data_IF_738672617795
#
_entry.id   IF_738672617795
#
_cell.length_a   1.000
_cell.length_b   1.000
_cell.length_c   1.000
_cell.angle_alpha   90.00
_cell.angle_beta   90.00
_cell.angle_gamma   90.00
#
_symmetry.space_group_name_H-M   'P 1'
#
loop_
_entity.id
_entity.type
_entity.pdbx_description
1 polymer ?
#
# COMPACT_ATOMS: atom_id res chain seq x y z
N UNK A 1 11.83 3.44 9.56
CA UNK A 1 13.07 3.59 10.71
C UNK A 1 14.17 3.61 9.72
N UNK A 2 14.80 3.77 8.90
CA UNK A 2 16.59 4.34 8.90
C UNK A 2 16.05 5.71 8.14
N UNK A 3 14.96 5.86 7.57
CA UNK A 3 13.99 7.45 7.31
C UNK A 3 13.88 8.37 8.68
N UNK A 4 13.30 8.23 9.29
CA UNK A 4 12.24 8.26 10.61
C UNK A 4 12.79 8.28 11.96
N UNK A 5 13.72 6.92 12.22
CA UNK A 5 13.92 6.78 13.60
C UNK A 5 13.13 6.20 14.28
N UNK A 6 12.13 6.11 13.75
CA UNK A 6 11.23 5.33 14.50
C UNK A 6 10.24 4.32 14.19
N UNK A 7 9.51 3.37 14.58
CA UNK A 7 8.52 2.47 14.18
C UNK A 7 7.19 2.86 14.50
N UNK A 8 6.84 4.07 15.54
CA UNK A 8 5.43 4.78 15.70
C UNK A 8 4.93 5.23 14.27
N UNK A 9 3.58 4.68 14.36
CA UNK A 9 2.92 5.24 12.78
C UNK A 9 2.73 6.72 12.75
N UNK A 10 2.44 7.32 14.03
CA UNK A 10 2.48 9.21 14.70
C UNK A 10 3.94 9.74 14.12
N UNK A 11 5.22 9.03 15.01
CA UNK A 11 6.03 9.67 14.79
C UNK A 11 6.48 9.40 13.24
N UNK A 12 5.89 8.52 12.38
CA UNK A 12 6.19 8.62 10.88
C UNK A 12 5.82 9.79 10.54
N UNK A 13 4.61 9.83 10.55
CA UNK A 13 3.55 11.29 9.68
C UNK A 13 4.53 12.54 10.30
N UNK A 14 4.66 12.86 11.57
CA UNK A 14 5.50 13.48 12.01
C UNK A 14 6.72 14.49 11.07
N UNK A 15 7.53 13.00 11.19
CA UNK A 15 9.03 12.84 10.52
C UNK A 15 8.61 13.97 9.01
N UNK A 16 7.37 13.29 8.27
CA UNK A 16 7.03 13.54 6.87
C UNK A 16 6.77 15.40 7.21
N UNK A 17 6.11 15.75 8.06
CA UNK A 17 5.56 17.07 8.76
C UNK A 17 6.66 17.70 8.31
N UNK A 18 8.03 17.51 9.56
CA UNK A 18 8.83 18.23 9.59
C UNK A 18 10.20 18.37 8.02
N UNK A 19 9.85 17.37 7.49
CA UNK A 19 10.39 16.91 6.24
C UNK A 19 10.24 17.54 4.99
N UNK A 20 8.76 18.17 5.04
CA UNK A 20 7.89 19.03 3.82
C UNK A 20 7.47 18.35 2.87
N UNK A 21 8.25 17.08 2.58
CA UNK A 21 8.17 16.66 1.46
C UNK A 21 8.03 14.64 1.84
N UNK A 22 6.71 14.64 1.35
CA UNK A 22 6.21 12.80 1.27
C UNK A 22 7.41 12.04 0.90
N UNK A 23 7.68 11.33 1.46
CA UNK A 23 8.21 10.17 1.40
C UNK A 23 7.92 9.09 0.05
N UNK A 24 6.85 9.36 -0.60
CA UNK A 24 6.79 8.74 -2.19
C UNK A 24 7.57 9.56 -2.98
N UNK A 25 7.77 11.07 -2.48
CA UNK A 25 8.93 11.53 -3.44
C UNK A 25 10.39 11.06 -3.09
N UNK A 26 10.70 10.98 -1.74
CA UNK A 26 11.80 10.58 -1.20
C UNK A 26 12.77 8.85 -1.37
N UNK A 27 11.70 8.05 -1.72
CA UNK A 27 11.41 7.01 -1.62
C UNK A 27 10.11 6.37 -2.67
N UNK A 28 10.40 6.16 -4.01
CA UNK A 28 9.32 6.09 -5.08
C UNK A 28 9.61 4.31 -5.04
N UNK A 29 11.01 4.17 -5.06
CA UNK A 29 11.26 2.17 -5.19
C UNK A 29 10.48 1.75 -4.18
N UNK A 30 10.56 2.23 -2.94
CA UNK A 30 9.71 1.58 -1.68
C UNK A 30 8.15 2.16 -1.67
N UNK A 31 7.59 2.65 -2.74
CA UNK A 31 6.43 2.82 -2.79
C UNK A 31 5.94 2.25 -3.89
N UNK A 32 6.49 1.73 -4.70
CA UNK A 32 6.26 0.51 -5.54
C UNK A 32 6.29 -0.79 -5.04
N UNK A 33 7.02 -1.01 -4.45
CA UNK A 33 7.28 -2.12 -3.80
C UNK A 33 6.56 -2.69 -2.72
N UNK A 34 6.02 -1.57 -2.01
CA UNK A 34 4.62 -1.88 -0.95
C UNK A 34 3.50 -2.04 -1.65
N UNK A 35 3.62 -1.22 -2.95
CA UNK A 35 2.23 -1.11 -3.52
C UNK A 35 1.96 -2.34 -4.40
N UNK A 36 3.03 -3.03 -4.47
CA UNK A 36 3.03 -4.26 -5.75
C UNK A 36 2.84 -5.77 -4.94
N UNK A 37 3.43 -5.44 -3.71
CA UNK A 37 3.30 -6.44 -2.06
C UNK A 37 2.01 -6.32 -1.83
N UNK A 38 1.34 -5.63 -1.97
CA UNK A 38 -0.04 -5.47 -1.01
C UNK A 38 -0.95 -5.48 -1.81
N UNK A 39 -0.83 -5.06 -3.07
CA UNK A 39 -1.66 -5.77 -4.40
C UNK A 39 -2.01 -7.51 -4.13
N UNK A 40 -0.21 -8.41 -4.53
CA UNK A 40 -0.66 -9.68 -3.86
C UNK A 40 -0.85 -10.43 -2.65
N UNK A 41 -0.75 -9.39 -1.47
CA UNK A 41 -1.29 -10.23 -0.26
C UNK A 41 -2.95 -9.87 -0.21
N UNK A 42 -3.39 -8.91 -0.95
CA UNK A 42 -4.83 -9.21 -1.10
C UNK A 42 -5.48 -10.09 -2.07
N UNK A 43 -4.38 -10.79 -2.83
CA UNK A 43 -5.52 -12.07 -3.36
C UNK A 43 -6.44 -11.88 -4.29
N UNK A 44 -6.08 -10.43 -4.70
CA UNK A 44 -7.74 -9.94 -5.64
C UNK A 44 -6.83 -9.59 -7.09
N UNK A 45 -7.10 -9.87 -8.03
CA UNK A 45 -7.20 -9.64 -9.70
C UNK A 45 -6.47 -8.77 -9.71
N UNK A 46 -5.34 -8.53 -10.36
CA UNK A 46 -4.48 -9.53 -10.84
C UNK A 46 -3.66 -10.94 -10.36
N UNK A 47 -3.77 -11.17 -9.43
CA UNK A 47 -3.23 -11.71 -8.14
C UNK A 47 -3.87 -12.68 -7.33
N UNK A 48 -5.07 -12.34 -7.57
CA UNK A 48 -6.16 -14.09 -7.24
C UNK A 48 -6.15 -15.65 -7.62
N UNK A 49 -4.86 -15.81 -7.11
CA UNK A 49 -4.46 -17.49 -7.04
C UNK A 49 -5.06 -18.08 -6.10
N UNK A 50 -5.95 -17.92 -4.94
CA UNK A 50 -6.91 -18.83 -3.39
C UNK A 50 -8.45 -18.79 -4.56
N UNK A 51 -8.61 -17.50 -5.13
CA UNK A 51 -9.76 -17.26 -5.87
C UNK A 51 -9.87 -18.60 -7.39
N UNK A 52 -8.86 -18.68 -7.96
CA UNK A 52 -8.52 -19.03 -9.25
C UNK A 52 -8.52 -21.08 -8.89
N UNK A 53 -8.22 -21.03 -7.89
CA UNK A 53 -7.98 -23.10 -8.33
C UNK A 53 -9.77 -23.16 -8.00
N UNK A 54 -10.90 -22.03 -8.95
CA UNK A 54 -11.42 -22.31 -9.75
C UNK A 54 -11.24 -23.89 -10.81
N UNK A 55 -10.09 -23.89 -10.86
CA UNK A 55 -10.20 -25.05 -12.60
C UNK A 55 -9.96 -26.16 -11.52
N UNK A 56 -10.35 -26.66 -10.32
CA UNK A 56 -10.23 -28.04 -9.65
C UNK A 56 -11.65 -28.30 -8.90
N UNK A 57 -12.17 -27.48 -8.31
CA UNK A 57 -13.37 -27.15 -7.64
C UNK A 57 -13.56 -26.07 -6.53
N UNK A 58 -13.68 -25.06 -7.09
CA UNK A 58 -14.41 -23.85 -6.15
C UNK A 58 -14.00 -23.34 -5.23
N UNK A 59 -12.85 -24.09 -4.42
CA UNK A 59 -12.35 -23.49 -2.97
C UNK A 59 -13.26 -22.87 -1.83
N UNK A 60 -12.65 -22.39 -1.23
CA UNK A 60 -13.67 -21.59 -0.29
C UNK A 60 -15.20 -21.00 -0.44
N UNK A 61 -15.55 -20.75 -1.67
CA UNK A 61 -16.59 -20.50 -2.31
C UNK A 61 -18.07 -21.61 -2.55
N UNK A 62 -16.84 -22.86 -2.62
CA UNK A 62 -17.91 -24.64 -2.60
C UNK A 62 -17.87 -24.94 -1.22
N UNK A 63 -17.22 -24.35 -0.42
CA UNK A 63 -17.10 -25.40 1.09
C UNK A 63 -18.16 -24.77 1.76
N UNK A 64 -17.76 -23.07 1.96
CA UNK A 64 -18.69 -22.45 2.41
C UNK A 64 -19.94 -21.70 2.32
N UNK A 65 -20.98 -21.20 3.28
CA UNK A 65 -22.16 -20.60 2.97
C UNK A 65 -22.40 -19.62 4.02
N UNK A 66 -23.30 -19.15 3.52
CA UNK A 66 -23.76 -17.78 4.47
C UNK A 66 -22.83 -17.04 5.10
N UNK A 67 -23.31 -16.60 6.68
CA UNK A 67 -22.13 -16.18 7.23
C UNK A 67 -20.78 -16.14 6.90
N UNK A 68 -20.02 -17.34 7.04
CA UNK A 68 -18.78 -17.88 7.02
C UNK A 68 -18.29 -17.32 5.73
N UNK A 69 -18.88 -17.55 4.13
CA UNK A 69 -18.71 -16.85 3.13
C UNK A 69 -18.48 -15.45 3.24
N UNK A 70 -19.60 -14.72 3.81
CA UNK A 70 -19.74 -13.37 4.03
C UNK A 70 -18.07 -12.69 4.87
N UNK A 71 -18.05 -13.42 5.67
CA UNK A 71 -16.69 -13.54 6.69
C UNK A 71 -15.56 -13.58 5.45
N UNK A 72 -15.24 -14.39 5.06
CA UNK A 72 -14.26 -14.25 3.78
C UNK A 72 -14.03 -12.95 3.16
N UNK A 73 -15.26 -12.59 2.39
CA UNK A 73 -15.29 -11.54 1.61
C UNK A 73 -15.14 -10.26 2.58
N UNK A 74 -15.76 -10.01 3.67
CA UNK A 74 -15.43 -8.85 4.40
C UNK A 74 -13.43 -8.58 4.85
N UNK A 75 -13.42 -9.90 5.40
CA UNK A 75 -11.76 -9.91 6.16
C UNK A 75 -11.18 -9.31 4.70
N UNK A 76 -11.01 -10.20 3.40
CA UNK A 76 -10.68 -9.91 2.35
C UNK A 76 -10.57 -8.04 1.61
N UNK A 77 -11.87 -7.53 1.85
CA UNK A 77 -12.18 -6.11 1.67
C UNK A 77 -11.44 -5.32 2.96
N UNK A 78 -11.77 -6.03 3.97
CA UNK A 78 -10.95 -4.98 5.01
C UNK A 78 -9.57 -4.65 5.06
N UNK A 79 -8.88 -6.11 4.84
CA UNK A 79 -7.59 -5.99 4.34
C UNK A 79 -7.13 -4.98 3.06
N UNK A 80 -7.88 -4.58 2.11
CA UNK A 80 -7.49 -3.78 1.28
C UNK A 80 -7.85 -2.30 1.53
N UNK A 81 -8.32 -2.07 2.24
CA UNK A 81 -8.47 -0.66 3.66
C UNK A 81 -7.09 -0.77 4.39
N UNK A 82 -6.55 -1.88 4.83
CA UNK A 82 -5.77 -1.85 5.87
C UNK A 82 -4.22 -1.47 5.18
N UNK A 83 -4.50 -1.95 4.27
CA UNK A 83 -3.21 -1.90 3.35
C UNK A 83 -2.82 -0.74 2.92
N UNK A 84 -3.97 -0.36 2.68
CA UNK A 84 -4.58 1.13 1.69
C UNK A 84 -3.89 2.22 2.86
N UNK A 85 -4.28 2.06 4.10
CA UNK A 85 -4.26 3.11 5.32
C UNK A 85 -2.89 2.76 5.65
N UNK A 86 -2.20 1.77 5.60
CA UNK A 86 -0.13 2.07 5.96
C UNK A 86 0.22 2.54 4.85
N UNK A 87 -0.12 2.40 3.56
CA UNK A 87 0.88 3.37 2.36
C UNK A 87 0.43 4.64 2.41
N UNK A 88 -0.61 5.51 2.86
CA UNK A 88 -0.96 6.41 2.95
C UNK A 88 -0.04 7.19 4.41
N UNK A 89 -0.14 6.38 5.29
CA UNK A 89 0.56 6.88 6.98
C UNK A 89 2.12 6.60 6.28
N UNK A 90 2.32 5.85 5.45
CA UNK A 90 3.93 5.65 5.73
C UNK A 90 4.23 6.12 4.60
N UNK A 91 3.79 6.56 2.95
CA UNK A 91 4.47 7.25 1.91
C UNK A 91 3.93 9.02 1.46
N UNK A 92 2.33 8.77 2.17
CA UNK A 92 1.81 10.11 1.72
C UNK A 92 1.48 11.00 2.99
N UNK A 93 2.00 11.08 4.00
CA UNK A 93 1.57 11.86 5.19
C UNK A 93 0.63 11.73 5.78
N UNK A 94 -0.25 10.57 5.87
CA UNK A 94 -1.25 10.37 6.89
C UNK A 94 -2.34 11.23 6.74
N UNK A 95 -2.94 11.80 7.87
CA UNK A 95 -3.62 13.37 8.15
C UNK A 95 -3.54 14.35 7.50
N UNK A 96 -1.89 14.42 7.28
CA UNK A 96 -1.38 15.82 7.13
C UNK A 96 -2.15 16.16 5.45
N UNK A 97 -2.89 16.90 5.73
CA UNK A 97 -2.93 17.78 4.12
C UNK A 97 -1.78 17.72 2.90
N UNK A 98 -1.96 17.98 1.95
CA UNK A 98 -0.98 18.09 1.07
C UNK A 98 -0.26 19.52 1.22
N UNK A 99 1.31 18.98 0.87
CA UNK A 99 2.08 20.35 1.10
C UNK A 99 1.73 21.28 2.33
N UNK A 100 2.27 20.89 3.27
CA UNK A 100 1.76 21.55 5.11
C UNK A 100 2.87 22.92 4.46
N UNK A 101 3.43 22.79 3.69
CA UNK A 101 4.88 23.77 4.15
C UNK A 101 4.55 24.87 2.68
N UNK A 102 3.24 24.80 1.67
CA UNK A 102 3.58 25.52 0.98
C UNK A 102 2.29 27.11 1.27
N UNK A 103 2.84 27.96 1.58
CA UNK A 103 2.08 29.36 1.79
C UNK A 103 0.60 29.27 0.62
N UNK A 104 0.96 28.95 0.05
CA UNK A 104 -0.25 29.28 -1.19
C UNK A 104 -1.27 28.27 -0.95
N UNK A 105 -1.13 27.21 -0.56
CA UNK A 105 -1.97 26.14 0.21
C UNK A 105 -2.33 26.10 1.61
N UNK A 106 -1.91 26.87 2.19
CA UNK A 106 -2.33 27.08 3.50
C UNK A 106 -4.61 26.83 4.04
N UNK A 107 -4.81 27.46 2.83
CA UNK A 107 -6.07 27.08 3.02
C UNK A 107 -6.67 26.09 2.98
N UNK A 108 -5.86 24.60 2.78
CA UNK A 108 -6.41 23.50 2.50
C UNK A 108 -6.27 22.64 4.60
N UNK A 109 -5.78 23.81 4.96
CA UNK A 109 -5.81 23.60 6.79
C UNK A 109 -7.47 23.71 6.93
N UNK A 110 -8.27 24.83 6.20
CA UNK A 110 -9.76 24.62 6.92
C UNK A 110 -10.56 23.41 7.00
N UNK A 111 -9.82 22.08 6.23
CA UNK A 111 -10.47 20.81 6.61
C UNK A 111 -10.53 20.39 7.10
N UNK A 112 -10.89 19.63 8.12
CA UNK A 112 -10.63 18.65 9.06
C UNK A 112 -9.40 17.37 8.62
N UNK A 113 -8.26 17.19 9.08
CA UNK A 113 -7.20 16.16 9.12
C UNK A 113 -7.76 14.75 8.74
N UNK A 114 -8.55 14.37 9.31
CA UNK A 114 -9.19 13.39 9.16
C UNK A 114 -9.95 13.08 8.04
N UNK A 115 -10.67 13.97 7.11
CA UNK A 115 -11.20 14.24 5.62
C UNK A 115 -9.68 13.60 5.18
N UNK A 116 -8.72 14.44 4.78
CA UNK A 116 -7.63 14.03 4.10
C UNK A 116 -6.85 12.65 4.34
N UNK A 117 -7.12 11.90 5.17
CA UNK A 117 -6.44 10.69 5.59
C UNK A 117 -7.93 9.42 5.11
N UNK A 118 -9.06 10.02 5.10
CA UNK A 118 -9.76 9.33 4.60
C UNK A 118 -9.83 9.19 2.92
N UNK A 119 -9.91 10.42 2.43
CA UNK A 119 -9.97 10.87 0.83
C UNK A 119 -8.65 10.31 0.10
N UNK A 120 -7.34 10.00 0.58
CA UNK A 120 -6.44 9.15 0.56
C UNK A 120 -6.64 8.09 0.46
N UNK A 121 -7.11 7.14 1.27
CA UNK A 121 -7.49 5.99 2.02
C UNK A 121 -8.59 5.73 0.49
N UNK A 122 -9.67 6.58 0.18
CA UNK A 122 -10.40 6.28 -0.98
C UNK A 122 -9.79 6.08 -2.57
N UNK A 123 -8.75 7.15 -2.77
CA UNK A 123 -7.55 7.21 -3.60
C UNK A 123 -7.20 5.99 -4.05
N UNK A 124 -6.37 5.26 -2.52
CA UNK A 124 -5.90 4.03 -2.90
C UNK A 124 -6.84 3.06 -3.52
N UNK A 125 -8.00 2.92 -2.30
CA UNK A 125 -9.39 2.15 -3.18
C UNK A 125 -9.54 2.06 -4.50
N UNK A 126 -9.80 3.47 -4.97
CA UNK A 126 -10.06 3.35 -6.68
C UNK A 126 -8.73 2.82 -7.42
N UNK A 127 -7.59 3.39 -6.92
CA UNK A 127 -6.25 2.79 -7.58
C UNK A 127 -6.89 0.68 -7.71
N UNK A 128 -6.85 0.60 -6.21
CA UNK A 128 -6.97 -0.93 -6.78
C UNK A 128 -7.67 -1.81 -7.46
N UNK A 129 -9.20 -0.58 -7.52
CA UNK A 129 -10.21 -1.27 -8.17
C UNK A 129 -9.79 -1.05 -9.79
N UNK A 130 -9.14 0.12 -9.95
CA UNK A 130 -8.46 0.37 -11.26
C UNK A 130 -8.18 -0.10 -12.14
N UNK A 131 -6.72 -0.86 -11.11
CA UNK A 131 -6.25 -2.26 -11.87
C UNK A 131 -6.48 -3.62 -11.56
N UNK A 132 -7.60 -3.99 -10.86
CA UNK A 132 -8.34 -5.15 -11.21
C UNK A 132 -9.15 -4.83 -12.71
N UNK A 133 -9.66 -3.73 -12.89
CA UNK A 133 -10.12 -3.35 -14.17
C UNK A 133 -9.43 -3.13 -15.43
N UNK A 134 -8.05 -3.09 -14.97
CA UNK A 134 -7.30 -2.36 -16.20
C UNK A 134 -6.14 -4.14 -16.22
N UNK A 135 -5.45 -4.72 -15.57
CA UNK A 135 -4.58 -5.57 -15.93
C UNK A 135 -5.14 -6.71 -16.28
N UNK A 136 -4.61 -7.87 -17.03
CA UNK A 136 -4.86 -9.37 -16.82
C UNK A 136 -4.33 -10.14 -16.00
N UNK A 137 -5.22 -11.40 -15.43
CA UNK A 137 -4.63 -12.21 -14.72
C UNK A 137 -3.12 -12.43 -14.73
N UNK A 138 -2.63 -12.63 -13.63
CA UNK A 138 -1.06 -13.26 -13.73
C UNK A 138 -0.97 -14.62 -13.08
N UNK A 139 -0.15 -15.58 -13.69
CA UNK A 139 -0.11 -17.45 -13.82
C UNK A 139 0.86 -16.66 -12.18
N UNK A 140 0.33 -18.39 -11.43
CA UNK A 140 1.44 -17.94 -10.37
C UNK A 140 2.83 -18.34 -10.31
N UNK A 141 3.21 -19.28 -10.99
CA UNK A 141 4.90 -19.04 -11.50
C UNK A 141 5.22 -17.74 -12.00
N UNK A 142 4.86 -16.68 -12.48
CA UNK A 142 5.30 -15.68 -12.77
C UNK A 142 4.86 -14.52 -11.71
N UNK A 143 3.84 -14.93 -10.81
CA UNK A 143 3.60 -13.91 -9.94
C UNK A 143 5.15 -13.88 -9.13
N UNK A 144 5.07 -15.91 -8.74
CA UNK A 144 6.33 -16.27 -7.51
C UNK A 144 7.76 -15.59 -8.33
N UNK A 145 7.75 -15.66 -9.67
CA UNK A 145 8.80 -15.29 -10.52
C UNK A 145 9.35 -13.59 -10.09
N UNK A 146 8.56 -13.10 -10.01
CA UNK A 146 8.02 -12.04 -9.63
C UNK A 146 8.38 -11.17 -8.26
N UNK A 147 7.83 -12.09 -7.37
CA UNK A 147 8.01 -11.68 -5.84
C UNK A 147 10.07 -11.88 -5.75
N UNK A 148 10.40 -13.01 -5.86
CA UNK A 148 11.59 -13.66 -5.52
C UNK A 148 12.32 -13.11 -6.31
N UNK A 149 12.44 -12.86 -7.83
CA UNK A 149 14.01 -12.67 -8.67
C UNK A 149 13.74 -11.08 -8.62
N UNK A 150 12.60 -10.24 -8.54
CA UNK A 150 12.79 -9.24 -8.93
C UNK A 150 12.46 -7.77 -7.24
N UNK A 151 11.33 -8.74 -7.13
CA UNK A 151 10.68 -7.52 -5.49
C UNK A 151 11.17 -7.95 -4.48
N UNK A 152 12.13 -8.81 -4.09
CA UNK A 152 13.22 -9.23 -3.10
C UNK A 152 14.45 -8.75 -3.29
N UNK A 153 15.34 -8.57 -4.55
CA UNK A 153 16.27 -8.37 -4.60
C UNK A 153 16.44 -6.74 -4.44
N UNK A 154 15.00 -6.03 -5.15
CA UNK A 154 15.18 -4.85 -5.44
C UNK A 154 14.89 -4.01 -3.94
N UNK A 155 13.45 -4.85 -2.93
CA UNK A 155 13.78 -4.15 -2.10
C UNK A 155 14.97 -4.64 -0.68
N UNK A 156 15.93 -5.33 -0.62
CA UNK A 156 17.22 -5.46 -0.48
C UNK A 156 18.31 -4.40 -1.06
N UNK A 157 18.40 -4.21 -2.27
CA UNK A 157 18.81 -2.64 -3.00
C UNK A 157 18.76 -1.63 -2.44
N UNK A 158 17.40 -1.49 -2.17
CA UNK A 158 16.71 -0.17 -2.06
C UNK A 158 16.95 0.18 -0.28
N UNK A 159 16.78 -0.42 0.25
CA UNK A 159 17.12 -0.35 2.09
C UNK A 159 18.74 -0.70 2.10
N UNK A 160 19.91 -0.71 1.47
CA UNK A 160 21.11 -0.95 1.30
C UNK A 160 21.22 0.16 0.84
N UNK A 161 21.39 1.09 -0.22
CA UNK A 161 21.05 2.23 -0.49
C UNK A 161 20.65 3.37 0.54
N UNK A 162 19.66 3.40 0.88
CA UNK A 162 18.74 4.26 2.09
C UNK A 162 19.71 4.25 2.94
N UNK A 163 20.39 3.36 3.49
CA UNK A 163 21.44 3.19 4.80
C UNK A 163 22.79 4.05 4.38
N UNK A 164 23.24 3.35 3.13
CA UNK A 164 24.66 4.57 2.53
C UNK A 164 24.15 5.83 2.67
N UNK A 165 23.01 6.13 1.88
CA UNK A 165 22.57 8.08 2.01
C UNK A 165 22.10 8.37 3.58
N UNK A 166 21.74 8.04 4.26
CA UNK A 166 21.72 7.96 5.78
C UNK A 166 22.95 8.49 6.44
N UNK A 167 23.93 7.75 6.02
CA UNK A 167 25.30 7.64 6.77
C UNK A 167 26.44 8.95 6.08
N UNK A 168 26.13 8.95 5.28
CA UNK A 168 26.74 9.72 3.93
C UNK A 168 26.45 11.57 4.41
N UNK A 169 24.62 11.92 4.65
CA UNK A 169 24.09 12.98 4.77
C UNK A 169 24.01 12.97 6.16
#
# INVERSE_FOLDING_TARGET
>A
ILTTGTLSLVGIVEAQREGGLWFAFVQPVALVLIFIGGLAETNRAPFDLPEAETELTGGFHTEYSGMRFSLFFLAEYANIIVISAIVVIMFFGGWLAPFPNVAALSFLGLVPSWIWFIGKIFLFLYVFIWIRATLPRYRYDQLMGLGWKVLIPLAIGNLVVTGILKVAL
#
